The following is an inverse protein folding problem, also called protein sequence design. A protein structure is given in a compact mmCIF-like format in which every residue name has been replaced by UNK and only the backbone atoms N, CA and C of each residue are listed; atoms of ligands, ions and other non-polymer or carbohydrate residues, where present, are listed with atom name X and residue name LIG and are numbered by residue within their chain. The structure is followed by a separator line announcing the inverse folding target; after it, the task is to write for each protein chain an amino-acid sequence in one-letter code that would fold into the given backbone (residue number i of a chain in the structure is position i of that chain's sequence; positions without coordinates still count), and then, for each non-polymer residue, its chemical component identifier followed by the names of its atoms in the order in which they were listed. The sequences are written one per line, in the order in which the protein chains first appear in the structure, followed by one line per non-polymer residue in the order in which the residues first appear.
data_IF_061201685583
#
_entry.id   IF_061201685583
#
_cell.length_a   1.000
_cell.length_b   1.000
_cell.length_c   1.000
_cell.angle_alpha   90.00
_cell.angle_beta   90.00
_cell.angle_gamma   90.00
#
_symmetry.space_group_name_H-M   'P 1'
#
loop_
_entity.id
_entity.type
_entity.pdbx_description
1 polymer ?
#
# COMPACT_ATOMS: atom_id res chain seq x y z
N UNK A 1 -4.00 40.96 10.99
CA UNK A 1 -4.64 39.33 11.30
C UNK A 1 -3.55 38.81 10.45
N UNK A 2 -2.74 38.18 11.03
CA UNK A 2 -1.82 37.30 10.51
C UNK A 2 -2.00 35.52 10.01
N UNK A 3 -2.39 35.46 8.82
CA UNK A 3 -2.29 34.25 8.22
C UNK A 3 -0.52 33.48 8.84
N UNK A 4 -1.11 31.83 10.18
CA UNK A 4 -0.11 31.38 10.01
C UNK A 4 0.08 29.95 8.85
N UNK A 5 1.19 30.01 7.70
CA UNK A 5 1.12 28.86 6.99
C UNK A 5 1.81 27.78 7.74
N UNK A 6 1.15 26.57 7.92
CA UNK A 6 1.72 25.92 8.31
C UNK A 6 2.61 24.92 7.51
N UNK A 7 3.93 25.00 7.77
CA UNK A 7 4.56 24.41 7.15
C UNK A 7 4.70 22.53 7.52
N UNK A 8 4.02 21.70 6.86
CA UNK A 8 3.97 20.68 6.89
C UNK A 8 5.78 19.76 6.72
N UNK A 9 5.99 19.31 7.94
CA UNK A 9 7.55 18.55 7.98
C UNK A 9 7.23 17.47 7.13
N UNK A 10 8.22 17.23 5.90
CA UNK A 10 8.48 15.84 5.12
C UNK A 10 8.70 14.37 5.76
N UNK A 11 8.90 14.89 7.01
CA UNK A 11 9.31 13.65 7.87
C UNK A 11 7.79 12.21 7.98
N UNK A 12 6.74 12.89 8.00
CA UNK A 12 5.70 11.62 8.07
C UNK A 12 5.40 10.89 6.98
N UNK A 13 5.75 11.22 5.55
CA UNK A 13 5.24 10.63 4.53
C UNK A 13 6.26 9.12 4.04
N UNK A 14 7.35 9.20 4.35
CA UNK A 14 7.62 7.83 4.15
C UNK A 14 7.77 6.66 5.32
N UNK A 15 6.87 7.31 6.13
CA UNK A 15 6.55 6.22 6.92
C UNK A 15 5.17 5.00 6.75
N UNK A 16 4.14 5.65 6.05
CA UNK A 16 2.77 4.85 5.42
C UNK A 16 3.14 3.96 4.66
N UNK A 17 3.73 4.31 3.55
CA UNK A 17 4.26 3.67 2.31
C UNK A 17 4.86 2.43 2.78
N UNK A 18 5.32 2.23 3.69
CA UNK A 18 6.20 0.62 4.18
C UNK A 18 5.14 -0.06 4.92
N UNK A 19 4.41 0.79 5.68
CA UNK A 19 3.25 -0.06 6.58
C UNK A 19 2.49 -0.64 6.07
N UNK A 20 2.16 -0.31 4.59
CA UNK A 20 1.30 -0.81 3.89
C UNK A 20 1.68 -2.24 2.76
N UNK A 21 3.02 -2.03 2.78
CA UNK A 21 3.76 -3.29 2.24
C UNK A 21 3.97 -4.46 3.75
N UNK A 22 3.84 -4.13 4.99
CA UNK A 22 3.49 -5.23 5.93
C UNK A 22 1.82 -6.19 5.86
N UNK A 23 0.80 -4.98 5.61
CA UNK A 23 -0.34 -5.67 5.18
C UNK A 23 -0.44 -6.45 4.20
N UNK A 24 -0.46 -6.33 3.18
CA UNK A 24 -0.47 -6.97 1.49
C UNK A 24 0.92 -7.90 1.59
N UNK A 25 1.03 -8.87 1.60
CA UNK A 25 1.56 -9.64 0.87
C UNK A 25 1.12 -10.64 -0.26
N UNK A 26 0.34 -9.57 -1.66
CA UNK A 26 0.42 -10.16 -2.55
C UNK A 26 1.36 -11.00 -3.33
N UNK A 27 1.28 -12.32 -3.66
CA UNK A 27 2.50 -12.68 -4.24
C UNK A 27 2.40 -12.58 -5.60
N UNK A 28 3.12 -11.58 -5.87
CA UNK A 28 3.46 -11.28 -7.23
C UNK A 28 4.27 -12.59 -8.16
N UNK A 29 3.27 -13.78 -8.27
CA UNK A 29 3.73 -14.49 -9.40
C UNK A 29 3.29 -13.75 -10.65
N UNK A 30 3.98 -12.59 -10.72
CA UNK A 30 4.04 -11.87 -12.22
C UNK A 30 5.55 -12.55 -12.55
N UNK A 31 6.19 -13.67 -13.03
CA UNK A 31 7.14 -13.98 -14.08
C UNK A 31 6.62 -14.49 -14.90
N UNK A 32 6.23 -14.74 -15.91
CA UNK A 32 5.82 -14.56 -16.80
C UNK A 32 5.61 -14.06 -18.28
N UNK A 33 6.25 -13.49 -18.88
CA UNK A 33 6.22 -12.61 -19.98
C UNK A 33 7.06 -11.35 -20.20
N UNK A 34 8.09 -11.30 -20.16
CA UNK A 34 9.52 -10.24 -21.06
C UNK A 34 9.82 -10.90 -21.51
N UNK A 35 9.59 -11.65 -22.84
CA UNK A 35 10.75 -11.83 -23.81
C UNK A 35 10.19 -11.39 -24.77
N UNK A 36 10.76 -9.91 -25.11
CA UNK A 36 10.68 -9.26 -26.25
C UNK A 36 11.02 -7.75 -25.59
N UNK A 37 12.19 -7.85 -25.22
CA UNK A 37 12.89 -6.15 -25.23
C UNK A 37 13.47 -5.70 -26.67
N UNK A 38 13.20 -4.92 -27.55
CA UNK A 38 14.19 -4.47 -28.43
C UNK A 38 15.67 -3.92 -27.61
N UNK A 39 16.53 -4.59 -27.85
CA UNK A 39 17.82 -3.98 -27.39
C UNK A 39 18.26 -2.47 -27.53
N UNK A 40 18.69 -2.18 -26.68
CA UNK A 40 18.79 -1.04 -26.34
C UNK A 40 20.60 -0.52 -27.06
N UNK A 41 20.80 0.48 -28.10
CA UNK A 41 22.03 1.00 -28.36
C UNK A 41 22.88 1.21 -27.64
N UNK A 42 24.09 0.75 -27.04
CA UNK A 42 25.05 1.19 -25.63
C UNK A 42 25.94 2.69 -26.21
N UNK A 43 25.55 3.37 -26.96
CA UNK A 43 26.02 4.63 -27.26
C UNK A 43 25.79 6.13 -26.69
N UNK A 44 25.15 5.82 -25.76
CA UNK A 44 24.89 7.59 -25.37
C UNK A 44 25.52 7.04 -23.49
N UNK A 45 27.05 7.30 -23.60
CA UNK A 45 27.54 7.76 -22.04
C UNK A 45 27.58 9.05 -22.53
N UNK A 46 26.64 9.99 -22.06
CA UNK A 46 26.41 11.09 -21.55
C UNK A 46 26.78 11.10 -19.99
N UNK A 47 28.22 11.41 -19.97
CA UNK A 47 28.90 11.65 -18.62
C UNK A 47 27.95 12.78 -17.63
N UNK A 48 27.33 12.68 -16.83
CA UNK A 48 26.49 13.81 -16.04
C UNK A 48 27.96 14.39 -14.93
N UNK A 49 28.54 15.62 -15.16
CA UNK A 49 29.23 16.11 -14.37
C UNK A 49 28.89 15.31 -12.97
N UNK A 50 29.83 14.64 -12.44
CA UNK A 50 29.77 14.37 -11.23
C UNK A 50 30.45 15.00 -9.84
N UNK A 51 29.66 15.85 -9.35
CA UNK A 51 30.21 16.42 -8.05
C UNK A 51 30.68 16.14 -6.96
N UNK A 52 31.99 15.96 -7.33
CA UNK A 52 33.13 15.42 -6.42
C UNK A 52 33.39 15.95 -5.11
N UNK A 53 31.88 16.64 -4.22
CA UNK A 53 31.30 16.63 -3.11
C UNK A 53 29.92 16.64 -2.41
N UNK A 54 29.65 16.50 -3.23
CA UNK A 54 28.06 15.21 -2.71
C UNK A 54 28.74 14.08 -1.67
N UNK A 55 28.43 14.08 -0.44
CA UNK A 55 28.86 13.19 0.17
C UNK A 55 27.92 11.93 -0.16
N UNK A 56 27.97 10.71 -0.47
CA UNK A 56 28.01 9.52 -0.89
C UNK A 56 26.71 9.12 -0.39
N UNK A 57 25.77 8.46 -0.80
CA UNK A 57 24.51 8.49 -0.03
C UNK A 57 24.32 7.39 0.92
N UNK A 58 23.90 7.49 1.92
CA UNK A 58 23.68 6.52 2.99
C UNK A 58 23.27 5.10 2.33
N UNK A 59 24.10 4.18 3.03
CA UNK A 59 24.09 2.76 2.77
C UNK A 59 22.66 2.50 2.95
N UNK A 60 21.63 1.30 2.76
CA UNK A 60 20.52 0.79 3.00
C UNK A 60 20.25 0.84 4.17
N UNK A 61 21.24 0.22 4.58
CA UNK A 61 21.81 -0.19 6.35
C UNK A 61 21.78 0.76 7.33
N UNK A 62 22.35 1.36 7.19
CA UNK A 62 22.17 2.96 7.53
C UNK A 62 21.20 3.71 7.94
N UNK A 63 20.47 3.69 6.46
CA UNK A 63 18.57 4.10 6.19
C UNK A 63 17.85 3.34 7.04
N UNK A 64 17.94 2.13 7.19
CA UNK A 64 17.10 1.53 7.99
C UNK A 64 17.19 1.23 9.63
N UNK A 65 18.44 1.80 9.85
CA UNK A 65 18.29 1.88 11.05
C UNK A 65 18.50 3.52 11.70
N UNK A 66 17.97 4.36 10.85
CA UNK A 66 17.61 5.89 11.03
C UNK A 66 16.08 5.60 11.44
N UNK A 67 15.17 4.38 10.88
CA UNK A 67 13.80 4.29 11.08
C UNK A 67 13.25 4.25 12.72
N UNK A 68 13.28 4.54 13.66
CA UNK A 68 12.93 4.25 14.88
C UNK A 68 11.56 4.02 15.45
N UNK A 69 10.76 5.14 14.43
CA UNK A 69 8.93 5.66 14.69
C UNK A 69 8.70 5.16 13.51
N UNK A 70 7.37 4.44 13.88
CA UNK A 70 6.17 4.25 12.33
C UNK A 70 5.18 4.64 12.72
N UNK A 71 4.14 5.13 12.24
CA UNK A 71 2.49 5.31 12.10
C UNK A 71 1.91 4.55 10.79
N UNK A 72 1.17 4.33 11.23
CA UNK A 72 -0.02 4.14 10.28
C UNK A 72 -1.67 4.63 10.99
N UNK A 73 -2.32 5.50 9.72
CA UNK A 73 -3.28 6.53 10.29
C UNK A 73 -3.09 6.93 11.70
N UNK A 74 -1.79 7.57 12.03
CA UNK A 74 -1.78 8.11 13.26
C UNK A 74 -1.84 6.66 14.40
N UNK A 75 -1.74 5.15 14.32
CA UNK A 75 -1.72 4.71 14.89
C UNK A 75 -0.03 3.84 15.20
N UNK A 76 0.31 4.50 16.43
CA UNK A 76 1.86 3.66 16.55
C UNK A 76 1.94 2.17 15.93
N UNK A 77 3.53 1.91 15.05
CA UNK A 77 3.70 0.53 15.36
C UNK A 77 5.13 0.29 16.16
N UNK A 78 4.35 -0.68 16.90
CA UNK A 78 5.68 -0.99 18.30
C UNK A 78 7.10 -1.99 17.84
N UNK A 79 7.91 -0.81 17.25
CA UNK A 79 8.92 -1.29 16.41
C UNK A 79 9.32 -1.58 17.48
N UNK A 80 9.52 -1.77 18.92
CA UNK A 80 10.33 -1.92 19.97
C UNK A 80 10.20 -3.80 19.75
N UNK A 81 8.86 -3.89 19.84
CA UNK A 81 9.40 -5.35 19.58
C UNK A 81 9.77 -6.22 18.13
N UNK A 82 10.87 -7.06 18.87
CA UNK A 82 11.45 -7.29 17.43
C UNK A 82 11.01 -8.48 16.45
N UNK A 83 9.65 -8.66 16.71
CA UNK A 83 9.49 -9.44 15.66
C UNK A 83 8.47 -8.56 14.54
N UNK A 84 8.07 -7.44 15.26
CA UNK A 84 7.19 -6.50 14.27
C UNK A 84 8.55 -5.47 13.55
N UNK A 85 9.11 -5.55 13.84
CA UNK A 85 10.75 -5.04 13.67
C UNK A 85 11.32 -5.31 12.50
N UNK A 86 11.44 -6.95 12.46
CA UNK A 86 11.87 -8.09 11.74
C UNK A 86 10.99 -8.20 10.35
N UNK A 87 9.91 -8.31 10.99
CA UNK A 87 9.07 -8.29 9.38
C UNK A 87 8.84 -7.03 8.88
N UNK A 88 9.30 -5.65 9.65
CA UNK A 88 9.17 -4.47 8.54
C UNK A 88 10.51 -4.64 7.74
N UNK A 89 11.31 -4.79 8.42
CA UNK A 89 12.55 -4.32 7.68
C UNK A 89 12.44 -5.55 6.37
N UNK A 90 12.56 -6.89 6.23
CA UNK A 90 11.90 -8.03 5.99
C UNK A 90 11.43 -7.20 4.54
N UNK A 91 10.45 -6.90 4.82
CA UNK A 91 9.47 -6.28 3.39
C UNK A 91 10.12 -5.01 2.78
N UNK A 92 10.57 -4.17 3.80
CA UNK A 92 11.33 -3.23 3.43
C UNK A 92 12.06 -3.20 1.71
N UNK A 93 13.54 -4.29 2.79
CA UNK A 93 14.53 -4.79 2.13
C UNK A 93 13.71 -5.66 0.22
N UNK A 94 12.88 -6.47 0.60
CA UNK A 94 12.18 -7.21 -0.87
C UNK A 94 11.67 -6.00 -1.35
N UNK A 95 11.05 -5.07 -1.12
CA UNK A 95 10.52 -4.02 -1.70
C UNK A 95 11.57 -3.33 -2.11
N UNK A 96 12.47 -2.81 -2.00
CA UNK A 96 13.70 -1.95 -2.58
C UNK A 96 14.86 -3.13 -3.12
N UNK A 97 14.77 -4.28 -2.96
CA UNK A 97 15.82 -5.08 -3.80
C UNK A 97 14.89 -5.17 -5.45
N UNK A 98 13.73 -4.96 -5.72
CA UNK A 98 12.87 -5.06 -6.17
C UNK A 98 13.06 -3.84 -7.25
N UNK A 99 14.17 -3.34 -7.68
CA UNK A 99 14.45 -1.69 -8.05
C UNK A 99 13.46 -1.09 -9.42
N UNK A 100 12.87 -2.27 -10.64
CA UNK A 100 12.55 -2.15 -11.09
C UNK A 100 11.21 -1.50 -10.69
N UNK A 101 10.67 -2.56 -10.20
CA UNK A 101 9.49 -2.69 -9.22
C UNK A 101 8.98 -1.38 -8.30
N UNK A 102 9.80 -0.83 -7.93
CA UNK A 102 9.83 0.38 -6.89
C UNK A 102 9.98 1.76 -7.98
N UNK A 103 10.21 1.77 -9.20
CA UNK A 103 10.47 2.87 -10.06
C UNK A 103 9.54 3.23 -10.37
N UNK A 104 8.33 1.95 -10.78
CA UNK A 104 7.23 2.00 -11.61
C UNK A 104 6.02 2.28 -10.08
N UNK A 105 6.45 2.22 -9.54
CA UNK A 105 5.67 2.36 -7.85
C UNK A 105 5.60 3.60 -8.04
N UNK A 106 6.97 4.54 -7.80
CA UNK A 106 6.98 5.54 -7.96
C UNK A 106 6.26 6.63 -8.97
N UNK A 107 6.59 5.71 -9.95
CA UNK A 107 5.72 6.65 -11.29
C UNK A 107 4.56 6.48 -11.63
N UNK A 108 3.66 5.44 -11.11
CA UNK A 108 2.18 5.19 -11.29
C UNK A 108 1.79 6.24 -10.04
N UNK A 109 2.40 6.17 -8.59
CA UNK A 109 1.97 7.25 -7.77
C UNK A 109 1.81 8.51 -8.57
N UNK A 110 2.64 9.27 -9.12
CA UNK A 110 2.14 10.72 -9.58
C UNK A 110 1.23 11.09 -9.97
N UNK A 111 0.31 9.43 -10.98
CA UNK A 111 -0.73 9.61 -11.81
C UNK A 111 -1.97 9.08 -10.96
N UNK A 112 -2.21 8.72 -9.88
CA UNK A 112 -3.02 8.04 -9.53
C UNK A 112 -3.52 8.76 -7.81
N UNK A 113 -2.07 8.54 -6.68
CA UNK A 113 -2.75 8.92 -5.81
C UNK A 113 -3.09 10.49 -5.27
N UNK A 114 -2.83 11.51 -6.67
CA UNK A 114 -3.39 12.95 -6.13
C UNK A 114 -5.01 12.72 -6.32
N UNK A 115 -5.90 11.87 -7.12
CA UNK A 115 -7.25 11.32 -7.07
C UNK A 115 -7.62 10.86 -5.78
N UNK A 116 -6.77 9.56 -5.38
CA UNK A 116 -7.20 9.07 -4.00
C UNK A 116 -6.95 10.18 -2.35
N UNK A 117 -5.89 10.91 -2.80
CA UNK A 117 -5.57 11.70 -1.65
C UNK A 117 -7.17 12.99 -1.31
N UNK A 118 -7.67 13.30 -2.33
CA UNK A 118 -8.34 14.09 -2.67
C UNK A 118 -9.75 13.41 -2.56
N UNK A 119 -10.05 12.48 -2.99
CA UNK A 119 -11.22 12.00 -2.28
C UNK A 119 -11.55 11.03 -0.53
N UNK A 120 -9.78 11.34 -0.04
CA UNK A 120 -10.00 10.63 1.34
C UNK A 120 -10.13 12.22 2.15
N UNK A 121 -9.49 13.32 1.27
CA UNK A 121 -9.52 14.57 2.70
C UNK A 121 -11.12 15.09 2.28
N UNK A 122 -11.72 14.87 0.90
CA UNK A 122 -13.17 14.96 0.96
C UNK A 122 -14.11 14.58 1.92
N UNK A 123 -13.50 12.81 2.46
CA UNK A 123 -14.49 12.05 3.17
C UNK A 123 -13.76 12.19 4.96
N UNK A 124 -12.80 13.22 5.10
CA UNK A 124 -12.05 13.26 6.23
C UNK A 124 -11.49 12.06 6.90
N UNK A 125 -11.28 11.00 5.92
CA UNK A 125 -10.23 10.21 6.15
C UNK A 125 -8.52 10.28 6.37
N UNK A 126 -7.37 9.05 7.19
CA UNK A 126 -6.49 9.73 6.62
C UNK A 126 -5.74 9.39 5.53
N UNK A 127 -4.75 9.90 5.09
CA UNK A 127 -4.08 9.92 4.00
C UNK A 127 -3.49 8.95 3.74
N UNK A 128 -2.52 8.03 4.98
CA UNK A 128 -1.91 7.13 4.44
C UNK A 128 -3.21 5.72 3.79
N UNK A 129 -4.03 5.73 3.95
CA UNK A 129 -5.19 4.76 3.54
C UNK A 129 -4.50 4.59 1.55
N UNK A 130 -4.25 5.87 1.26
CA UNK A 130 -3.74 6.16 -0.21
C UNK A 130 -2.97 4.81 -0.28
N UNK A 131 -2.25 4.19 0.58
CA UNK A 131 -1.24 3.44 0.34
C UNK A 131 -1.73 1.65 0.17
N UNK A 132 -2.58 1.58 0.86
CA UNK A 132 -3.90 0.06 0.63
C UNK A 132 -3.59 0.05 -1.28
N UNK A 133 -4.05 0.64 -2.02
CA UNK A 133 -4.04 0.94 -3.24
C UNK A 133 -2.78 0.33 -4.51
N UNK A 134 -1.40 1.03 -3.56
CA UNK A 134 -0.25 0.42 -3.72
C UNK A 134 -0.13 -0.73 -3.40
N UNK A 135 0.02 -1.06 -2.14
CA UNK A 135 -0.12 -2.64 -1.82
C UNK A 135 -0.95 -3.70 -2.41
N UNK A 136 -2.05 -3.46 -3.03
CA UNK A 136 -3.32 -4.48 -3.24
C UNK A 136 -2.85 -4.33 -4.94
N UNK A 137 -2.45 -3.66 -6.06
CA UNK A 137 -2.01 -3.58 -7.52
C UNK A 137 -0.93 -2.93 -7.71
N UNK A 138 0.13 -2.59 -7.12
CA UNK A 138 1.38 -1.42 -7.32
C UNK A 138 0.32 -0.16 -8.37
N UNK A 139 -0.58 -0.31 -8.13
CA UNK A 139 -1.64 0.84 -8.89
C UNK A 139 -1.81 0.45 -10.24
N UNK A 140 -1.72 -0.75 -10.91
CA UNK A 140 -2.12 -1.20 -12.15
C UNK A 140 -3.74 -1.37 -12.26
N UNK A 141 -4.13 -0.61 -12.99
CA UNK A 141 -5.59 -0.54 -12.99
C UNK A 141 -6.42 -1.53 -13.58
N UNK A 142 -6.18 -2.48 -14.48
CA UNK A 142 -6.23 -3.60 -15.27
C UNK A 142 -5.88 -5.11 -14.49
N UNK A 143 -5.02 -5.00 -13.63
CA UNK A 143 -4.68 -6.09 -13.12
C UNK A 143 -5.50 -6.86 -12.19
N UNK A 144 -5.47 -8.49 -12.77
CA UNK A 144 -6.40 -9.27 -12.19
C UNK A 144 -5.46 -10.38 -11.99
N UNK A 145 -6.15 -10.75 -9.94
CA UNK A 145 -5.44 -11.65 -9.56
C UNK A 145 -5.98 -12.91 -10.00
N UNK A 146 -5.75 -14.53 -9.46
CA UNK A 146 -6.11 -15.69 -9.89
C UNK A 146 -6.95 -15.71 -9.03
N UNK A 147 -7.45 -15.42 -7.89
CA UNK A 147 -8.75 -15.21 -7.28
C UNK A 147 -10.04 -14.56 -7.95
N UNK A 148 -9.65 -13.37 -8.91
CA UNK A 148 -10.36 -13.01 -9.53
C UNK A 148 -10.75 -12.09 -8.85
N UNK A 149 -9.94 -11.08 -7.84
CA UNK A 149 -10.33 -10.14 -7.55
C UNK A 149 -9.58 -8.79 -8.65
N UNK A 150 -10.03 -7.44 -9.08
CA UNK A 150 -10.11 -6.89 -9.81
C UNK A 150 -9.81 -5.04 -9.55
N UNK A 151 -8.74 -4.60 -10.71
CA UNK A 151 -8.45 -3.15 -10.79
C UNK A 151 -7.65 -3.07 -9.67
N UNK A 152 -7.13 -1.55 -9.50
CA UNK A 152 -6.57 -0.92 -8.41
C UNK A 152 -6.81 -1.42 -6.85
N UNK A 153 -7.95 -1.57 -6.50
CA UNK A 153 -8.01 -1.86 -5.21
C UNK A 153 -8.62 -3.02 -4.85
N UNK A 154 -8.44 -3.88 -5.66
CA UNK A 154 -8.53 -5.21 -5.86
C UNK A 154 -9.98 -5.88 -4.78
N UNK A 155 -10.88 -5.65 -5.38
CA UNK A 155 -12.52 -5.75 -5.34
C UNK A 155 -12.36 -7.35 -6.35
N UNK A 156 -12.88 -8.14 -4.78
CA UNK A 156 -13.65 -9.32 -5.16
C UNK A 156 -15.24 -9.20 -6.15
N UNK A 157 -15.59 -9.72 -6.62
CA UNK A 157 -16.37 -9.82 -7.44
C UNK A 157 -17.83 -9.09 -6.44
N UNK A 158 -18.14 -10.31 -5.22
CA UNK A 158 -19.08 -9.63 -4.57
C UNK A 158 -18.69 -8.88 -3.70
N UNK A 159 -17.54 -8.34 -2.81
CA UNK A 159 -17.07 -7.55 -2.39
C UNK A 159 -18.03 -6.27 -3.45
N UNK A 160 -17.21 -6.02 -4.28
CA UNK A 160 -17.45 -4.57 -5.33
C UNK A 160 -18.98 -4.65 -5.28
N UNK A 161 -19.82 -5.61 -5.83
CA UNK A 161 -21.31 -5.18 -5.72
C UNK A 161 -22.21 -4.94 -4.44
N UNK A 162 -21.47 -5.68 -3.10
CA UNK A 162 -21.82 -5.37 -2.03
C UNK A 162 -21.61 -3.70 -1.62
N UNK A 163 -20.32 -2.90 -2.06
CA UNK A 163 -20.67 -1.78 -2.25
C UNK A 163 -20.11 -1.13 -3.34
N UNK A 164 -21.71 -1.23 -4.24
CA UNK A 164 -22.41 -0.44 -5.13
C UNK A 164 -21.71 -0.12 -6.53
N UNK A 165 -20.77 -1.32 -6.90
CA UNK A 165 -20.05 -1.06 -8.33
C UNK A 165 -20.87 -2.09 -9.18
N UNK A 166 -21.53 -1.80 -9.89
CA UNK A 166 -22.04 -2.39 -11.30
C UNK A 166 -20.85 -3.20 -11.99
N UNK A 167 -21.08 -5.06 -11.43
CA UNK A 167 -20.34 -6.35 -12.28
C UNK A 167 -21.33 -6.99 -12.91
N UNK A 168 -21.33 -7.15 -14.27
CA UNK A 168 -22.34 -7.84 -15.24
C UNK A 168 -21.13 -8.89 -16.22
N UNK A 169 -21.70 -9.35 -17.15
CA UNK A 169 -21.19 -9.53 -18.42
C UNK A 169 -20.40 -8.03 -18.90
N UNK A 170 -21.04 -6.49 -19.23
CA UNK A 170 -20.51 -6.13 -19.91
C UNK A 170 -20.42 -4.94 -19.65
N UNK A 171 -20.16 -4.96 -17.96
CA UNK A 171 -19.28 -3.59 -17.38
C UNK A 171 -19.09 -4.33 -15.59
N UNK A 172 -17.75 -3.77 -15.76
CA UNK A 172 -17.00 -4.14 -14.58
C UNK A 172 -16.37 -2.85 -13.92
N UNK A 173 -17.49 -2.36 -13.37
CA UNK A 173 -16.96 -0.68 -12.25
C UNK A 173 -15.42 -1.31 -11.20
N UNK A 174 -15.08 -2.05 -11.32
CA UNK A 174 -13.94 -2.32 -10.29
C UNK A 174 -12.87 -2.01 -11.26
N UNK A 175 -12.87 -1.95 -12.49
CA UNK A 175 -11.80 -1.57 -13.57
C UNK A 175 -12.00 0.34 -13.51
N UNK A 176 -12.85 0.69 -13.23
CA UNK A 176 -13.15 2.55 -12.94
C UNK A 176 -12.43 2.86 -12.03
N UNK A 177 -11.77 3.47 -12.03
CA UNK A 177 -10.62 3.97 -11.02
C UNK A 177 -10.92 4.92 -9.86
N UNK A 178 -11.79 5.83 -10.55
CA UNK A 178 -13.14 6.86 -9.94
C UNK A 178 -14.26 6.05 -8.95
N UNK A 179 -14.61 5.13 -9.58
CA UNK A 179 -16.09 4.66 -8.81
C UNK A 179 -15.29 3.55 -7.54
N UNK A 180 -14.43 2.45 -8.56
CA UNK A 180 -13.82 1.50 -7.64
C UNK A 180 -12.86 2.72 -6.27
N UNK A 181 -12.22 3.57 -6.49
CA UNK A 181 -11.62 4.43 -4.96
C UNK A 181 -13.19 5.07 -4.45
N UNK A 182 -14.21 5.34 -4.69
CA UNK A 182 -15.31 6.17 -3.77
C UNK A 182 -15.31 4.62 -2.85
N UNK A 183 -15.65 3.35 -3.76
CA UNK A 183 -15.94 1.82 -3.14
C UNK A 183 -15.23 1.77 -2.05
N UNK A 184 -13.84 1.83 -2.39
CA UNK A 184 -13.10 1.26 -1.67
C UNK A 184 -12.72 2.09 -0.19
N UNK A 185 -13.10 3.38 -0.90
CA UNK A 185 -12.95 4.27 0.98
C UNK A 185 -14.18 4.03 1.46
N UNK A 186 -15.34 3.70 0.95
CA UNK A 186 -16.27 3.72 1.43
C UNK A 186 -16.37 2.63 2.15
N UNK A 187 -15.83 1.06 1.54
CA UNK A 187 -15.90 0.14 2.73
C UNK A 187 -14.73 0.27 3.51
N UNK A 188 -13.77 0.94 3.64
CA UNK A 188 -12.70 1.07 4.69
C UNK A 188 -12.86 2.08 5.88
N UNK A 189 -14.25 2.77 5.44
CA UNK A 189 -15.00 3.67 6.68
C UNK A 189 -15.83 2.66 7.68
N UNK A 190 -16.91 1.77 6.84
CA UNK A 190 -17.15 0.50 7.80
C UNK A 190 -16.19 -0.33 7.84
N UNK A 191 -15.05 -0.69 7.48
CA UNK A 191 -14.47 -1.64 9.02
C UNK A 191 -13.92 -0.87 9.88
N UNK A 192 -13.03 0.39 9.54
CA UNK A 192 -12.89 1.26 10.81
C UNK A 192 -13.94 1.28 11.81
N UNK A 193 -15.38 1.95 11.55
CA UNK A 193 -16.57 1.59 12.50
C UNK A 193 -16.82 0.37 13.02
N UNK A 194 -16.42 -0.80 12.58
CA UNK A 194 -16.59 -2.23 12.84
C UNK A 194 -15.50 -2.54 14.23
N UNK A 195 -14.64 -2.31 13.95
CA UNK A 195 -13.12 -2.72 14.52
C UNK A 195 -12.40 -1.54 15.56
N UNK A 196 -12.30 -0.61 15.29
CA UNK A 196 -12.13 0.69 15.76
C UNK A 196 -10.53 0.90 15.72
N UNK A 197 -9.94 0.36 14.81
CA UNK A 197 -8.68 0.71 14.52
C UNK A 197 -8.59 0.47 12.99
N UNK A 198 -7.82 1.66 12.39
CA UNK A 198 -7.07 1.44 11.09
C UNK A 198 -6.01 0.35 10.29
N UNK A 199 -5.13 -0.55 11.26
CA UNK A 199 -4.66 -1.47 11.12
C UNK A 199 -5.70 -2.27 10.90
N UNK A 200 -6.45 -2.55 12.00
CA UNK A 200 -7.72 -3.80 11.43
C UNK A 200 -8.21 -3.87 10.65
N UNK A 201 -8.92 -2.30 10.19
CA UNK A 201 -9.76 -2.12 9.20
C UNK A 201 -9.24 -2.80 7.98
N UNK A 202 -7.90 -2.29 7.86
CA UNK A 202 -6.92 -2.71 6.38
C UNK A 202 -6.30 -4.15 6.78
N UNK A 203 -6.38 -5.15 7.79
CA UNK A 203 -6.06 -6.51 7.75
C UNK A 203 -8.05 -6.74 7.61
N UNK A 204 -9.28 -6.20 7.42
CA UNK A 204 -10.13 -6.84 7.13
C UNK A 204 -10.68 -6.35 5.81
N UNK A 205 -9.74 -5.58 5.53
CA UNK A 205 -9.85 -4.90 3.75
C UNK A 205 -9.00 -6.28 3.04
N UNK A 206 -8.02 -6.94 3.37
CA UNK A 206 -7.65 -7.97 3.12
C UNK A 206 -8.44 -9.56 2.87
N UNK A 207 -8.27 -9.75 4.14
CA UNK A 207 -8.64 -11.36 4.80
C UNK A 207 -10.14 -10.97 4.55
N UNK A 208 -10.76 -10.14 4.55
CA UNK A 208 -12.54 -10.40 4.81
C UNK A 208 -12.74 -9.81 6.20
N UNK A 209 -14.13 -8.88 6.39
CA UNK A 209 -14.37 -8.45 7.77
C UNK A 209 -14.94 -9.77 8.55
N UNK A 210 -15.45 -10.80 8.48
CA UNK A 210 -15.81 -11.90 8.94
C UNK A 210 -14.49 -13.20 9.18
N UNK A 211 -13.60 -12.79 8.36
CA UNK A 211 -12.55 -13.82 8.76
C UNK A 211 -11.96 -13.13 9.80
N UNK A 212 -11.26 -11.79 10.02
CA UNK A 212 -10.58 -10.86 11.02
C UNK A 212 -11.71 -11.07 12.35
N UNK A 213 -12.96 -11.19 12.56
CA UNK A 213 -13.80 -10.73 13.27
C UNK A 213 -13.64 -12.61 14.19
N UNK A 214 -13.43 -13.46 13.31
CA UNK A 214 -13.48 -14.86 13.96
C UNK A 214 -12.00 -14.71 14.61
N UNK A 215 -11.02 -14.64 13.75
CA UNK A 215 -9.57 -14.58 14.63
C UNK A 215 -9.28 -13.62 16.00
N UNK A 216 -10.25 -12.34 16.36
CA UNK A 216 -10.23 -11.40 17.49
C UNK A 216 -10.78 -12.85 18.12
N UNK A 217 -12.05 -12.94 17.68
CA UNK A 217 -12.80 -13.71 19.03
C UNK A 217 -12.10 -15.12 19.72
N UNK A 218 -11.27 -15.72 18.40
CA UNK A 218 -10.59 -17.06 18.70
C UNK A 218 -9.20 -16.46 19.40
N UNK A 219 -8.61 -15.78 19.21
CA UNK A 219 -7.23 -15.06 19.80
C UNK A 219 -7.38 -13.85 20.95
N UNK A 220 -8.65 -14.00 21.20
CA UNK A 220 -9.10 -12.39 22.47
C UNK A 220 -8.49 -11.71 23.08
N UNK A 221 -8.10 -11.07 21.45
CA UNK A 221 -7.16 -9.74 21.43
C UNK A 221 -7.81 -8.88 20.33
N UNK A 222 -7.73 -7.73 20.53
CA UNK A 222 -7.98 -6.77 18.79
C UNK A 222 -6.98 -5.89 18.93
N UNK A 223 -5.24 -6.48 19.43
CA UNK A 223 -4.22 -5.85 18.75
C UNK A 223 -3.81 -6.27 17.41
N UNK A 224 -4.05 -5.53 16.51
CA UNK A 224 -3.80 -5.89 15.21
C UNK A 224 -1.98 -7.08 15.62
N UNK A 225 -1.13 -6.09 16.34
CA UNK A 225 0.54 -6.71 16.65
C UNK A 225 0.27 -7.95 17.01
N UNK A 226 -0.68 -8.11 17.66
CA UNK A 226 -0.71 -9.74 18.73
C UNK A 226 -1.80 -10.92 17.83
N UNK A 227 -2.29 -10.19 17.04
CA UNK A 227 -3.00 -11.21 16.04
C UNK A 227 -2.19 -12.01 15.21
N UNK A 228 -2.21 -13.24 15.52
CA UNK A 228 -1.73 -14.45 14.35
C UNK A 228 -2.71 -14.08 12.97
N UNK A 229 -2.38 -13.74 12.30
CA UNK A 229 -3.07 -13.87 10.77
C UNK A 229 -2.41 -14.50 10.07
N UNK A 230 -3.31 -15.56 8.72
CA UNK A 230 -2.79 -16.41 7.89
C UNK A 230 -2.05 -15.62 7.58
N UNK A 231 -0.70 -16.46 6.55
CA UNK A 231 0.30 -16.21 5.71
C UNK A 231 -0.70 -16.18 4.40
N UNK A 232 -0.90 -15.40 3.28
CA UNK A 232 -1.79 -15.48 2.37
C UNK A 232 -0.45 -15.91 1.16
N UNK A 233 0.28 -16.77 1.37
CA UNK A 233 1.66 -17.68 0.74
C UNK A 233 1.32 -19.10 0.49
N UNK A 234 -0.12 -19.43 0.47
CA UNK A 234 -0.54 -20.77 0.45
C UNK A 234 -1.55 -20.82 -0.87
#
# INVERSE_FOLDING_TARGET
MLMIRKTGTLRGRISALIFVVLLCWCPLTLWAAVDDAPAINPEIETELPVNPMAAAPPSLLEALRKIRALSFCGEAVPMERQDVRERFEKELLLTLGNRPQAILYLKRQLRYLPHIEAVLEKEDLPDDLKYLAVAESALIPDIRSRSGAMGIWQFMPDTGRNHGLMIDSYIDERRDFSTATQAAIAYLRKLYDQFGSWSLAAAAYNMGDNGLAADIELQQTNDYFELVLPDETE
#
